data_IF_517844295992
#
_entry.id   IF_517844295992
#
_cell.length_a   1.000
_cell.length_b   1.000
_cell.length_c   1.000
_cell.angle_alpha   90.00
_cell.angle_beta   90.00
_cell.angle_gamma   90.00
#
_symmetry.space_group_name_H-M   'P 1'
#
loop_
_entity.id
_entity.type
_entity.pdbx_description
1 polymer ?
#
# COMPACT_ATOMS: atom_id res chain seq x y z
N UNK A 1 15.11 -16.52 8.14
CA UNK A 1 15.65 -17.30 7.15
C UNK A 1 16.04 -16.29 5.54
N UNK A 2 16.80 -15.25 5.99
CA UNK A 2 17.09 -13.98 5.14
C UNK A 2 18.37 -14.18 4.63
N UNK A 3 18.95 -15.11 4.84
CA UNK A 3 20.77 -15.29 4.65
C UNK A 3 20.97 -15.55 3.56
N UNK A 4 20.44 -15.35 2.25
CA UNK A 4 20.51 -15.31 0.76
C UNK A 4 20.20 -14.39 -0.08
N UNK A 5 19.77 -13.38 0.51
CA UNK A 5 19.01 -12.25 -0.09
C UNK A 5 19.49 -11.13 -0.62
N UNK A 6 20.75 -11.40 -0.64
CA UNK A 6 21.55 -9.77 -0.63
C UNK A 6 21.09 -8.78 0.37
N UNK A 7 19.66 -8.71 0.73
CA UNK A 7 19.64 -7.09 1.61
C UNK A 7 20.25 -7.24 2.57
N UNK A 8 21.26 -5.68 2.87
CA UNK A 8 21.88 -5.41 4.03
C UNK A 8 21.61 -6.23 5.67
N UNK A 9 22.24 -6.52 6.01
CA UNK A 9 22.00 -6.79 7.35
C UNK A 9 22.12 -5.49 7.95
N UNK A 10 21.20 -5.86 8.84
CA UNK A 10 20.48 -4.67 9.79
C UNK A 10 21.32 -4.60 10.89
N UNK A 11 22.56 -4.62 10.62
CA UNK A 11 24.02 -4.53 11.76
C UNK A 11 24.59 -2.72 11.31
N UNK A 12 24.41 -2.38 9.84
CA UNK A 12 24.54 -1.01 9.37
C UNK A 12 23.95 0.11 9.57
N UNK A 13 22.21 -0.14 10.38
CA UNK A 13 21.59 1.48 10.28
C UNK A 13 22.15 2.04 12.02
N UNK A 14 22.74 2.64 11.57
CA UNK A 14 23.30 3.74 12.61
C UNK A 14 22.17 5.09 13.06
N UNK A 15 20.70 4.59 13.42
CA UNK A 15 19.75 4.89 14.28
C UNK A 15 20.92 5.88 15.40
N UNK A 16 20.68 7.20 15.47
CA UNK A 16 21.30 7.56 16.78
C UNK A 16 20.44 7.45 17.88
N UNK A 17 21.41 7.21 18.62
CA UNK A 17 20.76 8.03 20.53
C UNK A 17 19.99 7.12 21.70
N UNK A 18 18.75 5.92 20.75
CA UNK A 18 17.88 5.04 21.54
C UNK A 18 18.75 3.80 21.75
N UNK A 19 19.20 3.30 22.98
CA UNK A 19 19.67 2.21 22.89
C UNK A 19 19.11 0.84 22.34
N UNK A 20 19.86 0.14 21.20
CA UNK A 20 19.18 -0.82 20.34
C UNK A 20 18.61 -2.06 21.09
N UNK A 21 17.30 -1.93 21.04
CA UNK A 21 16.47 -3.11 22.01
C UNK A 21 16.36 -3.94 20.80
N UNK A 22 17.44 -5.07 20.50
CA UNK A 22 17.53 -6.31 20.05
C UNK A 22 16.46 -7.09 20.88
N UNK A 23 15.72 -7.24 20.41
CA UNK A 23 14.78 -8.86 20.83
C UNK A 23 14.74 -9.98 19.93
N UNK A 24 15.68 -10.74 20.27
CA UNK A 24 16.12 -12.00 19.76
C UNK A 24 14.81 -13.14 19.53
N UNK A 25 14.60 -13.46 18.56
CA UNK A 25 13.48 -14.66 18.57
C UNK A 25 14.50 -15.93 18.34
N UNK A 26 14.28 -16.59 19.11
CA UNK A 26 15.43 -18.36 18.58
C UNK A 26 14.17 -19.77 18.83
N UNK A 27 12.54 -19.15 19.17
CA UNK A 27 11.65 -20.49 18.33
C UNK A 27 10.64 -19.77 17.54
N UNK A 28 10.24 -20.27 16.72
CA UNK A 28 8.87 -19.71 15.53
C UNK A 28 7.99 -20.54 16.16
N UNK A 29 6.73 -20.24 15.65
CA UNK A 29 5.67 -21.50 15.60
C UNK A 29 5.56 -21.84 13.86
N UNK A 30 5.83 -23.01 13.47
CA UNK A 30 5.55 -23.69 11.97
C UNK A 30 4.36 -24.37 12.25
N UNK A 31 3.56 -24.24 11.08
CA UNK A 31 2.14 -25.19 11.17
C UNK A 31 2.36 -26.10 10.19
N UNK A 32 2.32 -27.15 10.57
CA UNK A 32 3.16 -28.46 9.72
C UNK A 32 1.59 -28.57 8.82
N UNK A 33 1.72 -27.74 7.89
CA UNK A 33 0.99 -27.93 6.61
C UNK A 33 1.89 -28.82 5.45
N UNK A 34 1.31 -29.57 4.48
CA UNK A 34 1.74 -30.57 3.65
C UNK A 34 1.73 -29.93 2.36
N UNK A 35 2.91 -30.10 1.46
CA UNK A 35 3.45 -29.39 0.51
C UNK A 35 3.80 -27.95 0.84
N UNK A 36 4.73 -27.60 -0.34
CA UNK A 36 5.04 -26.18 -0.64
C UNK A 36 4.95 -25.60 -1.60
N UNK A 37 4.79 -23.96 -2.22
CA UNK A 37 4.51 -23.73 -3.27
C UNK A 37 5.99 -23.90 -4.25
N UNK A 38 5.36 -23.75 -5.54
CA UNK A 38 6.75 -23.37 -6.39
C UNK A 38 7.14 -21.72 -6.25
N UNK A 39 8.60 -21.90 -5.96
CA UNK A 39 9.20 -20.92 -5.75
C UNK A 39 9.47 -20.06 -6.98
N UNK A 40 8.74 -19.92 -7.95
CA UNK A 40 9.07 -19.21 -9.45
C UNK A 40 7.81 -18.64 -9.68
N UNK A 41 7.91 -17.30 -10.72
CA UNK A 41 6.93 -16.95 -11.73
C UNK A 41 6.47 -17.77 -12.63
N UNK A 42 5.50 -18.28 -12.69
CA UNK A 42 4.87 -19.50 -13.74
C UNK A 42 4.21 -18.71 -14.71
N UNK A 43 3.48 -17.91 -14.54
CA UNK A 43 2.57 -17.03 -15.55
C UNK A 43 2.39 -15.56 -14.57
N UNK A 44 1.91 -14.81 -15.66
CA UNK A 44 1.71 -13.48 -16.21
C UNK A 44 0.51 -13.12 -16.52
N UNK A 45 -0.64 -13.19 -15.54
CA UNK A 45 -1.89 -12.74 -16.45
C UNK A 45 -1.98 -11.38 -15.92
N UNK A 46 -2.75 -10.70 -17.23
CA UNK A 46 -2.85 -9.31 -17.79
C UNK A 46 -4.55 -9.19 -17.22
N UNK A 47 -4.13 -8.36 -16.30
CA UNK A 47 -5.83 -7.90 -15.34
C UNK A 47 -6.69 -7.11 -15.96
N UNK A 48 -7.93 -7.30 -16.17
CA UNK A 48 -9.09 -6.77 -17.20
C UNK A 48 -9.74 -6.05 -16.44
N UNK A 49 -10.18 -5.85 -14.84
CA UNK A 49 -10.54 -4.71 -14.10
C UNK A 49 -9.68 -4.85 -12.79
N UNK A 50 -9.82 -3.66 -11.94
CA UNK A 50 -9.76 -3.54 -11.11
C UNK A 50 -10.78 -3.17 -9.87
N UNK A 51 -10.57 -3.41 -8.19
CA UNK A 51 -11.70 -2.83 -7.62
C UNK A 51 -11.45 -2.10 -6.29
N UNK A 52 -11.55 -0.97 -5.78
CA UNK A 52 -11.07 -0.20 -4.77
C UNK A 52 -12.03 -0.95 -3.46
N UNK A 53 -11.96 -1.52 -2.79
CA UNK A 53 -12.93 -2.32 -1.86
C UNK A 53 -13.07 -1.33 -0.55
N UNK A 54 -14.60 -0.96 -0.27
CA UNK A 54 -14.64 -0.17 0.80
C UNK A 54 -14.38 -0.66 2.29
N UNK A 55 -14.73 -1.99 2.19
CA UNK A 55 -14.12 -3.03 3.83
C UNK A 55 -13.06 -2.61 3.89
N UNK A 56 -11.85 -2.48 3.25
CA UNK A 56 -10.67 -2.29 3.48
C UNK A 56 -10.32 -1.24 4.23
N UNK A 57 -11.30 -0.38 4.32
CA UNK A 57 -10.92 1.19 5.25
C UNK A 57 -11.93 0.99 5.76
N UNK A 58 -11.59 0.82 7.25
CA UNK A 58 -12.44 0.73 8.61
C UNK A 58 -12.85 1.75 9.12
N UNK A 59 -14.04 2.05 8.66
CA UNK A 59 -15.05 3.38 9.55
C UNK A 59 -15.21 4.33 8.53
N UNK A 60 -14.71 4.07 7.15
CA UNK A 60 -14.41 4.95 5.90
C UNK A 60 -16.28 5.35 5.25
N UNK A 61 -16.39 7.18 5.00
CA UNK A 61 -17.35 7.29 4.52
C UNK A 61 -17.46 8.12 3.85
N UNK A 62 -17.48 7.24 2.17
CA UNK A 62 -17.20 8.09 0.83
C UNK A 62 -17.98 9.18 0.58
N UNK A 63 -17.43 10.19 0.11
CA UNK A 63 -17.94 11.08 -0.75
C UNK A 63 -17.61 10.55 -2.34
N UNK A 64 -18.35 10.57 -3.17
CA UNK A 64 -18.02 9.95 -4.67
C UNK A 64 -17.65 11.02 -5.38
N UNK A 65 -16.82 11.48 -6.27
CA UNK A 65 -16.04 12.14 -7.52
C UNK A 65 -16.94 12.17 -8.49
N UNK A 66 -16.72 10.46 -8.66
CA UNK A 66 -16.97 9.40 -10.15
C UNK A 66 -18.43 8.74 -9.93
N UNK A 67 -18.95 8.48 -11.15
CA UNK A 67 -20.15 8.12 -11.23
C UNK A 67 -19.68 6.89 -12.18
N UNK A 68 -20.99 5.60 -12.72
CA UNK A 68 -20.66 4.74 -13.41
C UNK A 68 -20.81 5.41 -15.04
N UNK A 69 -20.18 4.52 -15.66
CA UNK A 69 -19.52 5.02 -16.96
C UNK A 69 -18.38 6.58 -17.27
N UNK A 70 -18.15 7.30 -16.02
CA UNK A 70 -16.60 7.50 -16.23
C UNK A 70 -15.82 7.24 -16.56
N UNK A 71 -14.66 7.77 -17.60
CA UNK A 71 -12.97 7.37 -17.58
C UNK A 71 -12.19 8.03 -16.40
N UNK A 72 -11.38 7.49 -16.33
CA UNK A 72 -10.55 7.61 -14.90
C UNK A 72 -9.18 7.38 -15.60
N UNK A 73 -8.02 7.90 -14.99
CA UNK A 73 -6.59 7.66 -15.02
C UNK A 73 -6.20 6.72 -13.73
N UNK A 74 -5.41 6.79 -13.67
CA UNK A 74 -4.63 5.95 -12.81
C UNK A 74 -4.26 7.51 -12.35
N UNK A 75 -4.44 7.12 -10.70
CA UNK A 75 -4.13 8.26 -9.68
C UNK A 75 -5.26 9.46 -9.59
N UNK A 76 -6.16 8.83 -10.65
CA UNK A 76 -7.46 10.00 -10.25
C UNK A 76 -8.19 10.07 -9.10
N UNK A 77 -8.82 10.77 -8.66
CA UNK A 77 -9.70 11.03 -7.10
C UNK A 77 -10.87 10.24 -7.89
N UNK A 78 -11.00 9.21 -6.67
CA UNK A 78 -12.70 8.21 -6.96
C UNK A 78 -13.61 9.10 -5.92
N UNK A 79 -12.96 8.85 -4.44
CA UNK A 79 -13.60 9.30 -3.65
C UNK A 79 -13.30 10.05 -2.71
N UNK A 80 -13.53 11.15 -1.46
CA UNK A 80 -13.02 11.55 -0.43
C UNK A 80 -13.53 11.09 0.85
N UNK A 81 -12.72 11.03 2.38
CA UNK A 81 -13.58 10.25 3.39
C UNK A 81 -14.13 11.76 4.05
N UNK A 82 -15.21 11.51 3.86
CA UNK A 82 -16.51 12.96 5.13
C UNK A 82 -15.63 12.67 6.58
N UNK A 83 -15.10 11.65 7.30
CA UNK A 83 -14.72 11.72 8.98
C UNK A 83 -13.20 12.25 8.81
N UNK A 84 -12.38 11.79 7.57
CA UNK A 84 -10.82 12.23 7.67
C UNK A 84 -10.65 13.16 6.58
N UNK A 85 -11.07 14.24 6.50
CA UNK A 85 -11.22 15.30 6.11
C UNK A 85 -9.35 15.83 5.16
N UNK A 86 -9.58 15.61 4.05
CA UNK A 86 -8.04 15.67 3.27
C UNK A 86 -7.63 14.43 2.56
N UNK A 87 -8.26 13.30 3.11
CA UNK A 87 -8.06 12.01 2.30
C UNK A 87 -8.83 11.66 1.62
N UNK A 88 -8.01 11.40 0.60
CA UNK A 88 -8.56 11.26 -1.28
C UNK A 88 -8.12 9.70 -1.81
N UNK A 89 -8.96 9.33 -2.11
CA UNK A 89 -9.23 7.53 -2.66
C UNK A 89 -9.06 7.91 -4.14
N UNK A 90 -7.68 7.34 -4.76
CA UNK A 90 -7.49 7.60 -5.74
C UNK A 90 -7.54 5.91 -6.81
N UNK A 91 -7.80 6.40 -8.10
CA UNK A 91 -8.37 5.15 -9.05
C UNK A 91 -6.23 4.27 -9.21
N UNK A 92 -6.49 2.98 -8.89
CA UNK A 92 -5.74 1.89 -9.26
C UNK A 92 -5.17 1.52 -10.61
N UNK A 93 -5.85 1.86 -11.11
CA UNK A 93 -5.81 2.00 -12.67
C UNK A 93 -6.28 2.93 -13.56
N UNK A 94 -6.23 3.04 -15.10
CA UNK A 94 -6.64 3.87 -15.64
C UNK A 94 -7.87 2.88 -16.76
N UNK A 95 -8.78 3.54 -16.84
CA UNK A 95 -9.92 2.55 -17.38
C UNK A 95 -11.40 3.70 -17.45
N UNK A 96 -12.68 2.67 -17.66
CA UNK A 96 -13.71 3.08 -17.47
C UNK A 96 -14.64 2.64 -15.57
N UNK A 97 -15.41 3.45 -14.83
CA UNK A 97 -16.15 2.69 -13.86
C UNK A 97 -16.78 1.99 -14.36
N UNK A 98 -17.10 0.82 -14.38
CA UNK A 98 -18.15 -0.06 -14.44
C UNK A 98 -18.97 -0.32 -13.65
N UNK A 99 -19.03 -0.22 -12.33
CA UNK A 99 -19.69 -0.68 -11.29
C UNK A 99 -19.18 0.56 -9.98
N UNK A 100 -20.25 1.01 -8.80
CA UNK A 100 -19.98 1.50 -7.85
C UNK A 100 -21.17 0.59 -6.74
N UNK A 101 -20.45 -0.68 -6.41
CA UNK A 101 -21.57 -1.31 -5.46
C UNK A 101 -22.01 -0.84 -4.00
N UNK A 102 -22.87 -0.75 -3.41
CA UNK A 102 -23.63 -0.10 -2.52
C UNK A 102 -24.31 -1.48 -1.54
N UNK A 103 -24.17 -1.67 -0.20
CA UNK A 103 -24.30 -2.95 0.20
C UNK A 103 -25.33 -2.38 1.24
N UNK A 104 -25.96 -2.77 2.42
CA UNK A 104 -27.10 -2.17 2.99
C UNK A 104 -26.67 -0.72 3.83
N UNK A 105 -27.51 -0.22 4.15
CA UNK A 105 -27.26 1.40 4.27
C UNK A 105 -26.46 2.13 3.40
N UNK A 106 -26.34 1.76 2.25
CA UNK A 106 -25.72 2.76 1.08
C UNK A 106 -24.21 1.90 1.48
N UNK A 107 -23.31 1.42 2.48
CA UNK A 107 -22.54 1.10 2.50
C UNK A 107 -21.17 0.88 0.91
N UNK A 108 -20.22 1.53 1.05
CA UNK A 108 -19.64 1.30 -0.04
C UNK A 108 -19.10 0.04 -0.06
N UNK A 109 -19.11 -0.97 -1.09
CA UNK A 109 -18.88 -2.40 -1.00
C UNK A 109 -17.35 -2.23 -2.18
N UNK A 110 -17.69 -1.44 -3.41
CA UNK A 110 -16.37 -1.51 -4.22
C UNK A 110 -17.08 -0.58 -5.20
N UNK A 111 -15.62 0.32 -5.99
CA UNK A 111 -15.87 0.82 -6.96
C UNK A 111 -14.92 -0.05 -8.44
N UNK A 112 -15.27 -0.32 -9.14
CA UNK A 112 -14.76 -1.34 -10.19
C UNK A 112 -14.60 -0.30 -11.30
N UNK A 113 -13.65 -1.10 -12.24
CA UNK A 113 -12.48 -0.12 -13.24
C UNK A 113 -12.07 -1.16 -14.10
N UNK A 114 -13.01 -1.07 -15.00
CA UNK A 114 -12.40 -1.69 -16.62
C UNK A 114 -11.07 -1.19 -16.76
N UNK A 115 -10.00 -2.29 -17.09
CA UNK A 115 -8.71 -1.21 -17.56
C UNK A 115 -8.67 -1.25 -18.65
N UNK A 116 -8.43 0.24 -19.37
CA UNK A 116 -8.34 0.31 -20.67
C UNK A 116 -7.01 1.63 -20.68
N UNK A 117 -6.02 1.52 -21.37
CA UNK A 117 -5.09 2.27 -21.78
C UNK A 117 -4.00 2.65 -20.73
N UNK A 118 -3.22 3.55 -20.89
CA UNK A 118 -2.15 3.71 -19.68
C UNK A 118 -2.33 5.19 -19.04
N UNK A 119 -2.94 5.73 -19.06
CA UNK A 119 -3.18 6.89 -18.91
C UNK A 119 -2.93 7.42 -17.12
N UNK A 120 -2.39 7.93 -16.63
CA UNK A 120 -1.70 8.65 -15.45
C UNK A 120 -1.67 10.02 -14.90
N UNK A 121 -2.29 10.32 -13.68
CA UNK A 121 -1.90 11.39 -13.22
C UNK A 121 -0.66 11.74 -12.39
N UNK A 122 0.07 13.34 -13.04
CA UNK A 122 1.10 13.67 -12.67
C UNK A 122 1.37 14.04 -11.02
N UNK A 123 2.23 13.49 -10.46
CA UNK A 123 2.11 13.92 -8.82
C UNK A 123 3.75 14.24 -8.66
N UNK A 124 3.85 15.34 -8.25
CA UNK A 124 5.27 15.79 -7.68
C UNK A 124 6.61 14.27 -7.58
N UNK A 125 7.31 14.08 -8.46
CA UNK A 125 8.59 13.51 -7.85
C UNK A 125 9.84 13.93 -7.87
N UNK A 126 10.90 13.20 -7.12
CA UNK A 126 11.90 13.53 -6.42
C UNK A 126 12.87 12.89 -6.59
N UNK A 127 14.69 13.41 -6.69
CA UNK A 127 15.52 12.27 -6.91
C UNK A 127 15.93 11.74 -5.21
N UNK A 128 16.71 10.62 -5.32
CA UNK A 128 16.85 10.25 -4.06
C UNK A 128 17.83 11.28 -3.13
N UNK A 129 18.57 12.33 -3.82
CA UNK A 129 19.07 13.02 -3.39
C UNK A 129 18.37 14.15 -2.61
N UNK A 130 17.39 14.57 -3.42
CA UNK A 130 16.24 15.56 -2.67
C UNK A 130 15.51 15.25 -1.58
N UNK A 131 14.71 13.59 -1.92
CA UNK A 131 14.34 12.74 -0.35
C UNK A 131 14.45 13.37 1.06
N UNK A 132 16.16 13.15 1.35
CA UNK A 132 16.47 13.72 2.58
C UNK A 132 16.27 15.20 2.47
N UNK A 133 16.33 16.00 1.32
CA UNK A 133 15.95 17.47 2.32
C UNK A 133 14.57 17.51 1.92
N UNK A 134 13.63 17.04 1.63
CA UNK A 134 12.30 17.51 1.79
C UNK A 134 11.75 17.55 3.56
N UNK A 135 10.84 18.66 3.71
CA UNK A 135 9.63 18.65 4.73
C UNK A 135 9.24 17.88 5.37
N UNK A 136 8.63 17.37 6.16
CA UNK A 136 7.28 16.54 6.51
C UNK A 136 6.13 16.40 5.89
N UNK A 137 5.87 18.55 5.81
CA UNK A 137 4.75 18.49 4.64
C UNK A 137 4.93 18.35 3.69
N UNK A 138 5.98 18.73 2.87
CA UNK A 138 5.88 18.60 1.43
C UNK A 138 5.13 16.83 1.22
N UNK A 139 6.02 16.12 1.99
CA UNK A 139 6.36 14.60 2.09
C UNK A 139 4.96 14.07 2.46
N UNK A 140 4.13 14.74 3.49
CA UNK A 140 2.49 14.50 3.75
C UNK A 140 1.54 14.43 2.78
N UNK A 141 1.93 15.90 2.28
CA UNK A 141 0.68 16.99 0.99
C UNK A 141 1.38 15.85 -0.43
N UNK A 142 2.10 15.13 -0.61
CA UNK A 142 2.38 14.03 -1.96
C UNK A 142 1.63 13.23 -1.33
N UNK A 143 1.69 12.72 -0.55
CA UNK A 143 1.35 11.33 -0.32
C UNK A 143 -0.96 11.09 -0.07
N UNK A 144 -1.17 12.60 0.48
CA UNK A 144 -2.47 12.86 0.28
C UNK A 144 -2.60 12.96 -1.18
N UNK A 145 -2.06 13.66 -1.97
CA UNK A 145 -2.36 14.42 -3.65
C UNK A 145 -2.63 12.86 -4.59
N UNK A 146 -1.82 12.49 -3.82
CA UNK A 146 -1.25 10.94 -4.48
C UNK A 146 -2.23 9.83 -4.51
N UNK A 147 -2.87 9.62 -2.97
CA UNK A 147 -3.58 8.68 -2.69
C UNK A 147 -3.12 7.72 -1.92
N UNK A 148 -1.93 7.94 -1.80
CA UNK A 148 -0.89 6.63 -0.96
C UNK A 148 -0.83 7.12 0.34
N UNK A 149 -1.13 8.05 1.07
CA UNK A 149 -1.61 8.28 2.71
C UNK A 149 -2.51 6.88 2.80
N UNK A 150 -3.77 6.54 1.58
CA UNK A 150 -4.61 5.37 2.42
C UNK A 150 -3.78 4.07 2.48
N UNK A 151 -2.31 3.61 1.76
CA UNK A 151 -1.73 2.87 2.76
C UNK A 151 -1.18 2.62 4.14
N UNK A 152 -1.09 3.96 4.66
CA UNK A 152 -0.87 3.73 6.15
C UNK A 152 -1.93 3.28 6.86
N UNK A 153 -1.87 2.68 8.15
CA UNK A 153 -2.61 1.70 8.91
C UNK A 153 -2.14 1.99 10.83
N UNK A 154 -3.59 3.19 11.01
CA UNK A 154 -2.89 2.26 12.53
C UNK A 154 -3.05 1.55 13.14
N UNK A 155 -2.68 1.15 14.33
CA UNK A 155 -2.99 0.67 15.50
C UNK A 155 -3.61 0.93 16.15
N UNK A 156 -4.52 0.35 16.83
CA UNK A 156 -4.56 -1.52 17.05
C UNK A 156 -6.15 -1.82 15.88
N UNK A 157 -6.33 -0.68 15.32
CA UNK A 157 -7.92 -0.52 14.62
C UNK A 157 -7.69 -0.44 13.20
N UNK A 158 -6.60 -0.49 12.60
CA UNK A 158 -6.45 -0.25 11.13
C UNK A 158 -7.00 0.46 10.48
N UNK A 159 -7.07 1.79 10.93
CA UNK A 159 -7.43 3.01 10.22
C UNK A 159 -6.24 4.16 9.19
N UNK A 160 -7.04 4.61 8.63
CA UNK A 160 -6.49 5.52 7.48
C UNK A 160 -6.13 6.67 9.29
N UNK A 161 -4.86 6.79 9.01
CA UNK A 161 -4.66 7.73 9.98
C UNK A 161 -5.06 9.62 9.93
N UNK A 162 -5.47 10.25 10.40
CA UNK A 162 -5.85 11.28 10.11
C UNK A 162 -4.23 12.14 10.06
N UNK A 163 -4.68 13.29 8.80
CA UNK A 163 -3.65 13.93 8.16
C UNK A 163 -2.91 14.62 9.02
N UNK A 164 -3.51 15.40 10.33
CA UNK A 164 -2.93 15.89 11.58
C UNK A 164 -1.48 14.79 12.38
N UNK A 165 -1.91 13.93 12.24
CA UNK A 165 -1.32 12.68 13.20
C UNK A 165 -0.09 12.60 12.98
N UNK A 166 0.22 12.49 13.78
CA UNK A 166 1.83 12.69 14.66
C UNK A 166 2.43 11.08 14.89
N UNK A 167 2.77 9.76 14.09
CA UNK A 167 3.26 8.70 14.60
C UNK A 167 4.17 9.10 15.14
N UNK A 168 4.16 7.87 16.39
CA UNK A 168 5.28 7.18 17.17
C UNK A 168 6.65 7.02 16.67
N UNK A 169 6.21 5.92 15.77
CA UNK A 169 6.75 4.80 14.80
C UNK A 169 5.93 4.46 13.93
N UNK A 170 7.20 4.72 12.46
CA UNK A 170 6.34 3.81 11.50
C UNK A 170 7.04 2.09 11.28
N UNK A 171 6.12 0.99 11.19
CA UNK A 171 6.65 -0.06 10.91
C UNK A 171 6.28 -0.43 9.26
N UNK A 172 7.05 -1.15 9.04
CA UNK A 172 7.22 -1.52 7.95
C UNK A 172 7.14 -3.14 7.66
N UNK A 173 6.37 -3.76 6.79
CA UNK A 173 6.20 -5.25 6.56
C UNK A 173 6.56 -5.56 5.40
N UNK A 174 7.89 -6.30 4.97
CA UNK A 174 8.17 -6.65 4.02
C UNK A 174 8.29 -7.47 3.48
N UNK A 175 7.75 -8.75 4.61
CA UNK A 175 7.23 -10.07 4.66
C UNK A 175 5.49 -11.25 4.64
N UNK A 176 5.63 -11.54 3.79
CA UNK A 176 3.94 -12.25 4.02
C UNK A 176 4.86 -13.68 5.11
N UNK A 177 4.24 -13.66 6.27
CA UNK A 177 4.42 -14.95 7.24
C UNK A 177 3.21 -15.50 7.01
N UNK A 178 2.27 -15.67 6.26
CA UNK A 178 0.76 -16.50 6.00
C UNK A 178 1.53 -17.54 5.93
N UNK A 179 0.70 -18.99 5.78
CA UNK A 179 1.20 -20.23 5.36
C UNK A 179 1.16 -20.61 4.21
N UNK A 180 2.13 -21.22 3.73
CA UNK A 180 2.20 -21.35 1.64
C UNK A 180 2.20 -19.64 1.21
N UNK A 181 3.04 -18.93 2.10
CA UNK A 181 3.27 -17.64 1.25
C UNK A 181 4.48 -17.69 -0.25
N UNK A 182 4.25 -16.78 -0.48
CA UNK A 182 5.56 -16.70 -1.71
C UNK A 182 7.02 -16.53 -0.97
N UNK A 183 7.98 -16.85 -1.37
CA UNK A 183 9.50 -16.27 -0.76
C UNK A 183 9.28 -14.65 -1.09
N UNK A 184 9.11 -13.75 -0.57
CA UNK A 184 9.48 -12.05 -0.95
C UNK A 184 10.69 -11.53 -1.87
N UNK A 185 11.83 -12.80 -1.78
CA UNK A 185 13.25 -12.71 -2.27
C UNK A 185 13.19 -13.16 -3.73
N UNK A 186 12.02 -13.45 -4.15
CA UNK A 186 11.89 -13.99 -5.41
C UNK A 186 11.01 -12.97 -6.31
N UNK A 187 10.11 -11.99 -5.60
CA UNK A 187 9.49 -10.68 -6.03
C UNK A 187 10.13 -9.67 -6.66
N UNK A 188 11.40 -9.54 -5.42
CA UNK A 188 12.20 -8.45 -5.43
C UNK A 188 13.21 -8.91 -5.88
N UNK A 189 13.78 -9.84 -6.73
CA UNK A 189 15.10 -9.89 -7.03
C UNK A 189 15.65 -9.22 -7.74
N UNK A 190 14.83 -8.69 -9.03
CA UNK A 190 14.95 -7.94 -9.66
C UNK A 190 14.89 -6.07 -9.15
N UNK A 191 14.99 -5.85 -8.50
CA UNK A 191 14.72 -4.18 -8.00
C UNK A 191 15.15 -4.64 -6.56
N UNK A 192 16.29 -5.21 -6.44
CA UNK A 192 16.92 -5.00 -4.67
C UNK A 192 17.00 -3.70 -4.77
N UNK A 193 17.95 -2.86 -5.56
CA UNK A 193 18.32 -2.23 -5.22
C UNK A 193 16.94 -0.64 -4.64
N UNK A 194 16.23 -0.93 -5.46
CA UNK A 194 15.08 0.22 -5.37
C UNK A 194 14.28 -0.45 -3.78
N UNK A 195 14.42 -1.25 -3.51
CA UNK A 195 13.95 -2.23 -2.55
C UNK A 195 14.61 -1.64 -0.94
N UNK A 196 15.69 -1.14 -0.86
CA UNK A 196 16.69 -1.07 -0.34
C UNK A 196 16.77 0.42 0.06
#
# INVERSE_FOLDING_TARGET
>A
MLKNCGVANSSDLKLGGLGKVMIKLTRGMDIPISGQPQQRITETINTRSVALVGFDYVGMKPTMAVQVGDRVKLGQLLFSDKKTEGVDYTSPASGVVSAINRGARRVLQSVVIDVEGDEAEQFSSYTAAELASLSRDQVRDNLLSSGMWTALRTRPYSRVPAVDSQPQSIFVTAMDTHPLAADPCLIIADQAEAFS
#
